data_IF_711705401485
#
_entry.id   IF_711705401485
#
_cell.length_a   1.000
_cell.length_b   1.000
_cell.length_c   1.000
_cell.angle_alpha   90.00
_cell.angle_beta   90.00
_cell.angle_gamma   90.00
#
_symmetry.space_group_name_H-M   'P 1'
#
loop_
_entity.id
_entity.type
_entity.pdbx_description
1 polymer ?
#
# COMPACT_ATOMS: atom_id res chain seq x y z
N UNK A 1 -18.51 7.74 -9.17
CA UNK A 1 -18.13 7.46 -8.46
C UNK A 1 -17.68 5.71 -8.02
N UNK A 2 -16.46 5.51 -8.04
CA UNK A 2 -16.07 4.01 -8.13
C UNK A 2 -16.55 3.24 -6.81
N UNK A 3 -17.20 2.21 -6.39
CA UNK A 3 -17.99 1.95 -5.37
C UNK A 3 -16.68 1.48 -4.26
N UNK A 4 -15.50 1.48 -4.92
CA UNK A 4 -14.25 0.92 -4.24
C UNK A 4 -13.79 2.00 -2.89
N UNK A 5 -14.25 2.91 -3.51
CA UNK A 5 -13.81 4.34 -2.48
C UNK A 5 -14.37 4.68 -1.35
N UNK A 6 -15.67 3.93 -1.23
CA UNK A 6 -16.16 3.97 -0.12
C UNK A 6 -15.72 3.90 1.08
N UNK A 7 -15.16 2.73 1.18
CA UNK A 7 -14.26 2.70 3.03
C UNK A 7 -12.99 3.26 3.33
N UNK A 8 -12.52 3.79 2.26
CA UNK A 8 -11.18 4.72 3.00
C UNK A 8 -11.39 6.19 2.84
N UNK A 9 -12.72 6.75 1.94
CA UNK A 9 -13.50 7.95 1.96
C UNK A 9 -14.03 7.97 3.85
N UNK A 10 -14.87 7.07 4.10
CA UNK A 10 -15.45 7.26 5.39
C UNK A 10 -14.21 7.01 6.55
N UNK A 11 -13.09 6.09 6.11
CA UNK A 11 -12.05 6.40 7.30
C UNK A 11 -11.28 7.55 7.56
N UNK A 12 -11.41 8.51 6.67
CA UNK A 12 -10.55 9.15 5.93
C UNK A 12 -11.25 10.95 6.66
N UNK A 13 -12.66 11.03 6.20
CA UNK A 13 -13.69 11.11 7.05
C UNK A 13 -14.26 11.58 8.08
N UNK A 14 -14.00 10.53 9.31
CA UNK A 14 -14.16 10.30 10.53
C UNK A 14 -13.35 11.33 11.31
N UNK A 15 -12.51 11.98 10.97
CA UNK A 15 -12.04 12.90 11.54
C UNK A 15 -10.77 12.31 12.39
N UNK A 16 -10.89 10.66 12.31
CA UNK A 16 -9.42 10.23 13.16
C UNK A 16 -8.25 11.02 12.86
N UNK A 17 -8.14 11.41 14.15
CA UNK A 17 -6.24 12.52 13.38
C UNK A 17 -5.07 11.67 13.31
N UNK A 18 -4.91 10.35 13.49
CA UNK A 18 -4.20 9.42 12.59
C UNK A 18 -5.21 8.03 11.49
N UNK A 19 -4.27 8.33 10.67
CA UNK A 19 -4.95 6.80 9.62
C UNK A 19 -4.17 6.11 9.87
N UNK A 20 -5.01 4.93 10.58
CA UNK A 20 -4.64 3.49 11.11
C UNK A 20 -3.88 2.90 9.56
N UNK A 21 -2.71 2.69 9.64
CA UNK A 21 -2.30 1.75 8.46
C UNK A 21 -2.26 0.94 7.87
N UNK A 22 -2.46 -0.03 9.22
CA UNK A 22 -2.66 -1.43 9.14
C UNK A 22 -3.63 -1.77 8.79
N UNK A 23 -4.83 -0.88 8.90
CA UNK A 23 -6.56 -1.44 8.49
C UNK A 23 -6.13 -0.70 6.84
N UNK A 24 -5.47 0.56 6.33
CA UNK A 24 -5.47 0.76 5.15
C UNK A 24 -4.61 -0.14 4.58
N UNK A 25 -3.76 -1.07 4.89
CA UNK A 25 -2.80 -2.02 4.59
C UNK A 25 -3.94 -3.48 4.13
N UNK A 26 -4.34 -3.10 5.04
CA UNK A 26 -5.72 -4.48 5.12
C UNK A 26 -6.62 -4.92 4.22
N UNK A 27 -7.31 -3.31 4.14
CA UNK A 27 -8.28 -2.76 2.72
C UNK A 27 -7.93 -2.83 1.73
N UNK A 28 -6.33 -3.00 1.39
CA UNK A 28 -5.90 -2.57 0.04
C UNK A 28 -5.09 -3.50 -0.38
N UNK A 29 -5.01 -4.38 0.76
CA UNK A 29 -4.20 -5.46 0.48
C UNK A 29 -3.80 -6.30 -1.45
N UNK A 30 -5.46 -6.64 -1.43
CA UNK A 30 -5.42 -6.75 -3.17
C UNK A 30 -4.71 -6.16 -4.09
N UNK A 31 -4.96 -4.81 -3.99
CA UNK A 31 -4.29 -3.89 -5.06
C UNK A 31 -2.95 -3.80 -4.75
N UNK A 32 -2.37 -3.61 -3.63
CA UNK A 32 -0.85 -3.73 -3.01
C UNK A 32 -0.34 -5.04 -3.72
N UNK A 33 -0.91 -6.22 -3.55
CA UNK A 33 -0.71 -7.42 -3.78
C UNK A 33 -0.34 -7.31 -5.81
N UNK A 34 -1.59 -6.85 -6.75
CA UNK A 34 -1.61 -6.76 -8.16
C UNK A 34 -0.39 -5.76 -8.68
N UNK A 35 0.08 -4.74 -7.42
CA UNK A 35 0.84 -3.63 -8.15
C UNK A 35 2.39 -4.39 -7.70
N UNK A 36 2.64 -5.08 -6.59
CA UNK A 36 3.77 -5.77 -6.74
C UNK A 36 4.05 -7.04 -7.23
N UNK A 37 3.15 -7.36 -8.07
CA UNK A 37 3.07 -8.64 -8.91
C UNK A 37 3.94 -8.50 -10.10
N UNK A 38 3.14 -6.56 -10.88
CA UNK A 38 2.67 -5.76 -11.87
C UNK A 38 4.45 -5.44 -11.62
N UNK A 39 5.32 -4.79 -10.65
CA UNK A 39 6.78 -4.80 -10.48
C UNK A 39 7.48 -6.09 -11.40
N UNK A 40 7.12 -6.60 -9.73
CA UNK A 40 8.07 -8.05 -9.98
C UNK A 40 8.29 -8.68 -11.48
N UNK A 41 7.23 -8.85 -12.35
CA UNK A 41 7.59 -8.83 -13.36
C UNK A 41 7.89 -8.47 -14.72
N UNK A 42 8.59 -7.35 -13.79
CA UNK A 42 9.26 -6.08 -14.67
C UNK A 42 10.68 -6.34 -14.17
N UNK A 43 11.04 -6.57 -13.57
CA UNK A 43 12.30 -7.13 -12.97
C UNK A 43 13.07 -8.42 -13.74
N UNK A 44 14.24 -8.47 -13.92
CA UNK A 44 14.86 -9.42 -13.98
C UNK A 44 15.05 -10.90 -14.09
N UNK A 45 14.47 -11.94 -13.93
CA UNK A 45 14.52 -13.53 -14.16
C UNK A 45 15.56 -13.49 -12.88
N UNK A 46 15.17 -13.53 -11.45
CA UNK A 46 16.31 -14.01 -10.79
C UNK A 46 15.94 -13.98 -9.59
N UNK A 47 15.14 -12.84 -9.04
CA UNK A 47 14.86 -12.72 -7.80
C UNK A 47 13.87 -13.54 -6.59
N UNK A 48 14.31 -13.96 -5.68
CA UNK A 48 13.66 -15.41 -5.24
C UNK A 48 12.34 -14.31 -3.86
N UNK A 49 12.05 -12.98 -3.96
CA UNK A 49 11.29 -12.23 -3.68
C UNK A 49 10.36 -12.51 -3.98
N UNK A 50 8.94 -12.62 -2.91
CA UNK A 50 7.79 -13.40 -3.69
C UNK A 50 6.64 -11.63 -3.21
N UNK A 51 5.95 -11.70 -4.03
CA UNK A 51 5.16 -10.13 -4.49
C UNK A 51 4.85 -10.25 -2.80
N UNK A 52 3.98 -11.08 -2.24
CA UNK A 52 3.57 -10.82 -0.74
C UNK A 52 4.66 -10.72 0.80
N UNK A 53 5.86 -10.76 0.31
CA UNK A 53 7.07 -10.31 1.13
C UNK A 53 7.18 -8.70 0.57
N UNK A 54 7.19 -8.84 -0.86
CA UNK A 54 7.45 -6.88 -0.83
C UNK A 54 6.71 -6.07 -0.33
N UNK A 55 5.10 -6.61 -0.44
CA UNK A 55 4.26 -6.39 0.43
C UNK A 55 4.23 -5.94 1.99
N UNK A 56 4.56 -6.98 2.34
CA UNK A 56 5.09 -7.02 4.09
C UNK A 56 5.96 -6.18 4.53
N UNK A 57 6.79 -6.09 3.56
CA UNK A 57 8.12 -5.17 3.98
C UNK A 57 7.49 -3.54 3.80
N UNK A 58 7.16 -3.21 2.26
CA UNK A 58 6.36 -1.94 2.29
C UNK A 58 5.44 -1.56 3.61
N UNK A 59 4.67 -2.67 4.14
CA UNK A 59 4.04 -2.01 5.56
C UNK A 59 4.50 -2.01 6.79
N UNK A 60 6.08 -2.82 6.87
CA UNK A 60 6.60 -2.68 7.95
C UNK A 60 7.32 -0.94 8.00
N UNK A 61 7.69 -0.50 6.43
CA UNK A 61 8.66 1.13 6.82
C UNK A 61 7.27 2.34 6.29
N UNK A 62 6.12 1.63 5.98
CA UNK A 62 4.85 2.85 6.21
C UNK A 62 4.39 2.73 7.41
N UNK A 63 4.49 1.77 8.11
CA UNK A 63 3.74 1.95 9.46
C UNK A 63 4.75 2.21 10.59
N UNK A 64 6.03 2.41 10.43
CA UNK A 64 7.18 2.94 11.34
C UNK A 64 7.18 4.48 11.20
N UNK A 65 6.49 5.04 10.12
CA UNK A 65 6.90 6.69 10.29
C UNK A 65 5.47 7.17 10.44
N UNK A 66 5.53 8.52 10.75
CA UNK A 66 4.67 9.59 10.71
C UNK A 66 3.98 9.85 9.34
N UNK A 67 2.97 9.13 8.47
CA UNK A 67 2.66 9.50 7.03
C UNK A 67 1.19 9.54 7.19
N UNK A 68 1.02 10.87 6.90
CA UNK A 68 -0.36 11.49 6.60
C UNK A 68 -1.21 11.14 5.35
N UNK A 69 -1.83 10.07 5.24
CA UNK A 69 -2.73 9.78 4.55
C UNK A 69 -3.80 10.64 3.73
N UNK A 70 -3.95 10.97 2.46
CA UNK A 70 -4.87 12.21 2.27
C UNK A 70 -6.06 11.45 1.21
N UNK A 71 -5.55 10.07 1.15
CA UNK A 71 -6.61 9.42 -0.14
C UNK A 71 -6.36 7.99 -0.08
N UNK A 72 -6.83 7.08 -0.83
CA UNK A 72 -6.81 6.08 -1.16
C UNK A 72 -5.26 6.04 -1.85
N UNK A 73 -5.79 6.77 -3.28
CA UNK A 73 -4.51 6.80 -4.43
C UNK A 73 -3.40 7.36 -3.97
N UNK A 74 -3.17 8.13 -2.77
CA UNK A 74 -1.65 9.18 -2.16
C UNK A 74 -1.16 7.48 -1.17
N UNK A 75 -2.01 7.09 -0.83
CA UNK A 75 -1.80 5.95 0.37
C UNK A 75 -1.13 4.33 -1.16
N UNK A 76 -1.87 4.41 -2.11
CA UNK A 76 -1.36 3.43 -3.36
C UNK A 76 0.49 4.00 -3.85
N UNK A 77 0.32 5.00 -3.74
CA UNK A 77 1.33 5.68 -4.81
C UNK A 77 2.73 5.48 -3.52
N UNK A 78 2.34 6.28 -1.98
CA UNK A 78 3.37 5.88 -1.07
C UNK A 78 3.73 4.43 -1.74
N UNK A 79 3.05 3.26 -1.22
CA UNK A 79 3.92 1.92 -0.89
C UNK A 79 4.16 1.36 -2.07
N UNK A 80 3.54 2.03 -3.28
CA UNK A 80 4.25 1.88 -4.85
C UNK A 80 5.73 2.56 -4.91
N UNK A 81 6.05 3.49 -4.14
CA UNK A 81 7.42 4.15 -3.70
C UNK A 81 8.05 3.31 -3.33
N UNK A 82 7.64 2.91 -1.65
CA UNK A 82 8.45 2.21 -0.74
C UNK A 82 8.95 0.78 -1.22
N UNK A 83 7.91 -0.07 -2.27
CA UNK A 83 8.31 -1.07 -2.76
C UNK A 83 9.30 -0.91 -4.00
N UNK A 84 9.36 -0.24 -4.59
CA UNK A 84 10.44 0.21 -5.79
C UNK A 84 12.15 0.52 -5.05
N UNK A 85 11.93 1.23 -3.33
CA UNK A 85 13.22 1.07 -3.30
C UNK A 85 13.40 0.06 -1.97
N UNK A 86 12.45 -1.45 -1.75
CA UNK A 86 12.85 -2.85 -2.29
C UNK A 86 13.37 -3.66 -2.98
N UNK A 87 12.73 -3.42 -4.22
CA UNK A 87 13.33 -4.09 -5.42
C UNK A 87 14.59 -3.76 -5.61
#
# INVERSE_FOLDING_TARGET
>A
MDPSDTPITDLLLSGAPEVDVERLTTLLYPELRRMAQRMMRREKSGHTLQSTALVHEAYLRLAGGEIRVESRAHFLALAAQVMRRIM
#
